data_IF_547862012243
#
_entry.id   IF_547862012243
#
_cell.length_a   1.000
_cell.length_b   1.000
_cell.length_c   1.000
_cell.angle_alpha   90.00
_cell.angle_beta   90.00
_cell.angle_gamma   90.00
#
_symmetry.space_group_name_H-M   'P 1'
#
loop_
_entity.id
_entity.type
_entity.pdbx_description
1 polymer ?
#
# COMPACT_ATOMS: atom_id res chain seq x y z
N UNK A 1 -13.26 5.54 0.15
CA UNK A 1 -13.44 6.75 -1.00
C UNK A 1 -14.61 6.36 -1.96
N UNK A 2 -14.31 4.97 -2.62
CA UNK A 2 -15.51 5.01 -3.95
C UNK A 2 -17.00 5.31 -3.08
N UNK A 3 -17.23 4.71 -1.48
CA UNK A 3 -18.50 4.80 -1.21
C UNK A 3 -18.62 6.82 -0.68
N UNK A 4 -17.76 6.99 -0.75
CA UNK A 4 -17.70 8.42 -0.11
C UNK A 4 -18.37 9.21 -1.12
N UNK A 5 -17.60 9.08 -2.22
CA UNK A 5 -17.58 10.06 -3.67
C UNK A 5 -19.16 9.64 -3.88
N UNK A 6 -19.87 8.12 -4.32
CA UNK A 6 -21.44 8.24 -4.88
C UNK A 6 -22.16 8.54 -3.37
N UNK A 7 -21.92 9.09 -2.69
CA UNK A 7 -22.94 9.37 -1.46
C UNK A 7 -22.93 11.15 -1.08
N UNK A 8 -23.55 12.08 -1.84
CA UNK A 8 -23.52 13.34 -1.80
C UNK A 8 -23.83 14.17 -0.37
N UNK A 9 -24.82 13.19 0.72
CA UNK A 9 -25.26 13.39 2.02
C UNK A 9 -23.66 13.30 2.91
N UNK A 10 -22.69 12.60 2.83
CA UNK A 10 -21.34 12.64 3.32
C UNK A 10 -20.83 14.06 3.16
N UNK A 11 -21.07 14.64 3.79
CA UNK A 11 -20.26 16.15 4.24
C UNK A 11 -18.46 15.87 4.12
N UNK A 12 -18.03 15.46 4.31
CA UNK A 12 -16.72 14.97 5.26
C UNK A 12 -15.93 13.74 5.47
N UNK A 13 -14.70 13.08 5.10
CA UNK A 13 -14.15 12.14 5.44
C UNK A 13 -13.05 12.49 6.29
N UNK A 14 -12.18 11.83 7.15
CA UNK A 14 -11.31 12.13 7.77
C UNK A 14 -10.39 10.62 7.51
N UNK A 15 -9.16 11.02 6.82
CA UNK A 15 -7.79 9.78 7.09
C UNK A 15 -7.25 9.79 8.61
N UNK A 16 -7.19 8.51 8.94
CA UNK A 16 -6.46 8.28 9.77
C UNK A 16 -5.36 7.17 9.80
N UNK A 17 -4.37 7.98 9.26
CA UNK A 17 -3.85 9.01 9.72
C UNK A 17 -2.72 9.67 8.56
N UNK A 18 -2.71 10.62 8.40
CA UNK A 18 -1.73 11.22 6.66
C UNK A 18 0.03 10.71 7.09
N UNK A 19 0.44 10.55 7.90
CA UNK A 19 1.72 10.52 8.38
C UNK A 19 1.89 8.92 10.09
N UNK A 20 3.03 8.48 9.35
CA UNK A 20 3.26 7.60 10.78
C UNK A 20 3.40 8.49 11.72
N UNK A 21 3.45 7.94 12.98
CA UNK A 21 3.43 8.68 14.25
C UNK A 21 4.14 7.79 15.36
N UNK A 22 4.16 8.62 16.71
CA UNK A 22 4.68 7.84 17.86
C UNK A 22 3.50 7.70 18.52
N UNK A 23 3.46 6.41 18.84
CA UNK A 23 2.23 6.08 20.09
C UNK A 23 3.04 4.66 21.04
N UNK A 24 3.01 5.24 22.50
CA UNK A 24 3.45 4.68 22.99
C UNK A 24 2.68 3.33 23.56
N UNK A 25 3.31 2.06 23.83
CA UNK A 25 2.65 1.09 24.03
C UNK A 25 2.09 0.30 22.48
N UNK A 26 2.91 0.65 21.36
CA UNK A 26 2.47 0.39 20.41
C UNK A 26 3.45 -0.16 19.45
N UNK A 27 3.71 -1.24 18.55
CA UNK A 27 4.91 -2.03 17.85
C UNK A 27 4.83 -2.43 17.03
N UNK A 28 3.79 -1.33 15.89
CA UNK A 28 3.06 -1.92 14.58
C UNK A 28 5.07 -2.21 13.68
N UNK A 29 4.60 -2.74 12.83
CA UNK A 29 5.94 -3.37 11.95
C UNK A 29 7.50 -3.71 12.45
N UNK A 30 7.21 -4.53 13.99
CA UNK A 30 8.32 -4.26 14.52
C UNK A 30 9.25 -3.10 15.20
N UNK A 31 8.39 -1.62 14.86
CA UNK A 31 8.99 -0.75 15.98
C UNK A 31 8.37 -0.29 17.01
N UNK A 32 9.12 -0.81 18.54
CA UNK A 32 8.42 -0.25 19.44
C UNK A 32 7.79 1.84 19.59
N UNK A 33 6.91 1.85 19.98
CA UNK A 33 6.54 3.40 20.30
C UNK A 33 6.37 3.73 18.70
N UNK A 34 5.83 2.84 17.96
CA UNK A 34 5.79 3.85 16.22
C UNK A 34 4.34 2.96 16.55
N UNK A 35 3.11 3.79 15.10
CA UNK A 35 2.25 3.57 14.82
C UNK A 35 1.98 3.28 13.43
N UNK A 36 2.08 2.49 12.65
CA UNK A 36 1.91 2.77 10.45
C UNK A 36 1.05 3.04 9.87
N UNK A 37 -0.51 3.79 10.83
CA UNK A 37 -1.53 4.09 9.65
C UNK A 37 -1.47 4.96 9.01
N UNK A 38 -0.14 6.02 9.05
CA UNK A 38 0.20 7.11 8.04
C UNK A 38 -0.14 6.49 6.60
N UNK A 39 -0.29 7.22 5.68
CA UNK A 39 -0.53 7.00 4.28
C UNK A 39 0.79 7.81 3.75
N UNK A 40 2.21 8.25 4.37
CA UNK A 40 3.35 8.76 4.75
C UNK A 40 4.07 8.02 5.50
N UNK A 41 5.60 7.63 5.40
CA UNK A 41 6.39 6.80 6.43
C UNK A 41 6.29 7.52 7.31
N UNK A 42 7.19 7.30 8.82
CA UNK A 42 7.23 8.00 9.89
C UNK A 42 8.69 9.27 9.28
N UNK A 43 9.34 8.36 8.68
CA UNK A 43 10.79 9.89 8.43
C UNK A 43 10.39 10.85 7.59
N UNK A 44 8.88 10.70 7.26
CA UNK A 44 8.05 11.89 5.46
C UNK A 44 8.84 11.81 4.18
N UNK A 45 9.63 9.99 4.27
CA UNK A 45 10.43 9.88 2.79
C UNK A 45 9.53 9.08 1.66
N UNK A 46 8.30 8.51 2.67
CA UNK A 46 8.05 7.33 1.67
C UNK A 46 6.54 7.22 1.40
N UNK A 47 5.96 8.05 0.51
CA UNK A 47 4.32 7.56 0.03
C UNK A 47 4.08 5.96 -0.10
N UNK A 48 3.20 5.85 0.50
CA UNK A 48 2.84 4.64 0.86
C UNK A 48 1.80 4.20 -0.57
N UNK A 49 1.52 2.88 -1.08
CA UNK A 49 0.40 2.46 -1.60
C UNK A 49 -0.96 3.32 -1.51
N UNK A 50 -1.26 3.10 -0.11
CA UNK A 50 -2.65 4.05 0.08
C UNK A 50 -2.76 5.28 0.51
N UNK A 51 -1.49 6.00 0.00
CA UNK A 51 -1.15 7.18 -0.59
C UNK A 51 -2.17 7.71 -2.18
N UNK A 52 -1.52 6.75 -2.88
CA UNK A 52 -1.70 7.06 -4.48
C UNK A 52 -3.16 6.47 -4.67
N UNK A 53 -4.05 5.69 -3.54
CA UNK A 53 -5.95 5.18 -3.53
C UNK A 53 -6.43 6.97 -3.30
N UNK A 54 -5.89 7.73 -2.63
CA UNK A 54 -6.17 8.83 -2.22
C UNK A 54 -5.97 10.16 -3.06
N UNK A 55 -5.01 9.86 -4.01
CA UNK A 55 -4.24 10.55 -5.04
C UNK A 55 -5.29 10.58 -5.92
N UNK A 56 -5.49 8.92 -6.12
CA UNK A 56 -6.30 8.90 -7.37
C UNK A 56 -7.87 9.39 -7.42
N UNK A 57 -8.22 9.56 -6.30
CA UNK A 57 -10.04 9.88 -6.21
C UNK A 57 -10.23 11.30 -6.11
N UNK A 58 -8.70 12.17 -5.10
CA UNK A 58 -8.97 13.40 -4.83
C UNK A 58 -7.94 14.83 -5.72
N UNK A 59 -7.37 13.99 -6.45
CA UNK A 59 -6.49 14.92 -7.42
C UNK A 59 -7.06 14.52 -9.04
N UNK A 60 -6.54 15.81 -9.50
CA UNK A 60 -7.12 16.01 -10.92
C UNK A 60 -5.81 15.76 -11.46
N UNK A 61 -4.46 16.12 -11.14
CA UNK A 61 -2.92 16.28 -11.55
C UNK A 61 -3.09 14.86 -12.17
N UNK A 62 -2.71 14.49 -13.63
CA UNK A 62 -2.53 13.12 -14.19
C UNK A 62 -1.62 11.98 -13.25
N UNK A 63 -1.56 10.71 -13.42
CA UNK A 63 -0.79 10.10 -12.97
C UNK A 63 -0.96 8.63 -12.79
N UNK A 64 0.02 7.64 -12.70
CA UNK A 64 0.00 6.16 -12.75
C UNK A 64 1.00 5.75 -11.51
N UNK A 65 0.91 4.85 -10.87
CA UNK A 65 1.68 4.21 -9.89
C UNK A 65 1.39 2.65 -9.72
N UNK A 66 2.40 2.31 -10.25
CA UNK A 66 2.31 0.55 -9.60
C UNK A 66 2.77 0.06 -7.80
N UNK A 67 1.58 -0.38 -7.70
CA UNK A 67 1.47 -0.62 -6.25
C UNK A 67 2.51 -2.08 -5.75
N UNK A 68 2.58 -2.08 -4.64
CA UNK A 68 3.76 -3.36 -4.19
C UNK A 68 5.42 -3.02 -4.49
N UNK A 69 5.70 -2.00 -4.57
CA UNK A 69 7.38 -1.77 -5.42
C UNK A 69 8.22 -2.31 -3.95
N UNK A 70 8.02 -2.05 -2.75
CA UNK A 70 9.02 -3.27 -1.45
C UNK A 70 8.83 -4.43 -1.46
N UNK A 71 7.64 -4.76 -2.14
CA UNK A 71 7.78 -6.24 -2.33
C UNK A 71 7.95 -6.76 -3.56
N UNK A 72 9.59 -6.97 -3.89
CA UNK A 72 10.00 -6.73 -5.42
C UNK A 72 10.04 -8.51 -5.30
N UNK A 73 10.75 -9.22 -4.50
CA UNK A 73 11.01 -10.44 -4.47
C UNK A 73 10.02 -11.47 -4.11
N UNK A 74 9.39 -12.09 -5.22
CA UNK A 74 7.96 -12.55 -5.07
C UNK A 74 7.93 -14.40 -5.31
N UNK A 75 7.39 -15.39 -4.52
CA UNK A 75 7.76 -17.04 -4.93
C UNK A 75 6.38 -17.25 -5.55
N UNK A 76 5.32 -16.74 -5.48
CA UNK A 76 4.85 -17.30 -6.92
C UNK A 76 4.96 -17.13 -8.03
N UNK A 77 3.97 -18.12 -9.22
CA UNK A 77 4.39 -18.38 -10.19
C UNK A 77 3.32 -17.26 -10.93
N UNK A 78 2.50 -16.93 -10.42
CA UNK A 78 1.74 -16.06 -11.01
C UNK A 78 1.59 -14.66 -10.02
N UNK A 79 1.71 -13.18 -10.30
CA UNK A 79 1.55 -12.08 -9.53
C UNK A 79 0.50 -11.45 -9.47
N UNK A 80 -0.22 -10.63 -9.22
CA UNK A 80 -1.29 -9.61 -9.37
C UNK A 80 -0.44 -8.17 -9.17
N UNK A 81 -0.13 -7.36 -10.24
CA UNK A 81 -0.05 -6.25 -9.99
C UNK A 81 -0.75 -5.30 -10.19
N UNK A 82 -0.99 -4.53 -9.21
CA UNK A 82 -2.00 -3.75 -8.96
C UNK A 82 -1.59 -2.04 -9.74
N UNK A 83 -2.39 -1.20 -10.02
CA UNK A 83 -2.05 0.41 -10.25
C UNK A 83 -2.97 1.06 -10.25
N UNK A 84 -2.93 2.35 -9.57
CA UNK A 84 -3.54 3.75 -9.14
C UNK A 84 -3.29 4.35 -10.34
N UNK A 85 -4.19 4.89 -10.75
CA UNK A 85 -4.35 6.17 -11.85
C UNK A 85 -5.69 6.72 -12.04
N UNK A 86 -5.97 7.88 -11.64
CA UNK A 86 -6.78 8.43 -12.16
C UNK A 86 -7.75 8.92 -14.07
N UNK A 87 -6.37 7.97 -14.58
CA UNK A 87 -6.51 8.32 -16.15
C UNK A 87 -7.61 7.08 -16.49
N UNK A 88 -8.47 7.02 -17.72
CA UNK A 88 -9.43 6.32 -17.83
C UNK A 88 -8.81 4.92 -18.05
N UNK A 89 -7.78 4.32 -18.27
CA UNK A 89 -7.04 3.63 -19.53
C UNK A 89 -5.67 3.01 -18.63
N UNK A 90 -5.37 2.33 -18.78
CA UNK A 90 -3.95 1.63 -18.15
C UNK A 90 -3.11 0.84 -18.80
N UNK A 91 -2.21 0.42 -19.63
CA UNK A 91 -1.37 -0.44 -20.41
C UNK A 91 -0.05 -0.66 -19.61
N UNK A 92 -0.55 -2.08 -19.82
CA UNK A 92 1.11 -2.53 -18.11
C UNK A 92 2.10 -3.25 -19.73
N UNK A 93 3.25 -3.18 -19.48
CA UNK A 93 4.02 -3.80 -20.36
C UNK A 93 5.32 -4.77 -18.64
N UNK A 94 5.75 -5.69 -20.06
CA UNK A 94 6.96 -6.53 -19.17
C UNK A 94 7.76 -6.81 -19.86
N UNK A 95 9.10 -6.51 -19.46
CA UNK A 95 10.18 -6.56 -20.47
C UNK A 95 10.40 -5.69 -21.60
N UNK A 96 9.74 -4.77 -21.50
CA UNK A 96 9.13 -3.90 -22.49
C UNK A 96 8.35 -3.89 -23.84
N UNK A 97 7.65 -4.90 -23.62
CA UNK A 97 6.72 -5.83 -25.08
C UNK A 97 5.55 -5.52 -23.79
N UNK A 98 4.50 -5.22 -24.65
CA UNK A 98 2.93 -4.59 -24.04
C UNK A 98 2.32 -5.80 -23.43
N UNK A 99 2.16 -6.24 -22.31
CA UNK A 99 1.35 -7.27 -21.75
C UNK A 99 -0.13 -7.19 -22.26
N UNK A 100 -0.84 -6.36 -21.40
CA UNK A 100 -2.30 -5.83 -21.52
C UNK A 100 -2.64 -4.27 -21.25
N UNK A 101 -3.43 -4.05 -22.12
CA UNK A 101 -4.52 -2.80 -21.71
C UNK A 101 -5.69 -3.18 -21.15
N UNK A 102 -6.27 -2.11 -20.30
CA UNK A 102 -7.62 -1.61 -19.23
C UNK A 102 -7.85 -0.71 -19.60
N UNK A 103 -9.08 -0.65 -19.85
CA UNK A 103 -10.34 0.22 -19.31
C UNK A 103 -10.52 0.35 -18.07
N UNK A 104 -10.87 1.20 -16.80
CA UNK A 104 -11.42 1.11 -15.73
C UNK A 104 -11.39 2.51 -14.82
N UNK A 105 -11.46 2.50 -13.65
CA UNK A 105 -11.50 3.76 -12.64
C UNK A 105 -10.48 3.59 -11.47
N UNK A 106 -9.45 4.10 -11.25
CA UNK A 106 -8.80 4.44 -9.89
C UNK A 106 -7.69 3.26 -9.77
N UNK A 107 -8.56 1.91 -10.15
CA UNK A 107 -7.81 0.74 -9.48
C UNK A 107 -7.80 -0.40 -11.06
N UNK A 108 -6.63 -0.93 -11.20
CA UNK A 108 -6.40 -1.59 -12.71
C UNK A 108 -5.48 -2.64 -11.62
N UNK A 109 -5.68 -4.25 -12.44
CA UNK A 109 -5.26 -5.49 -11.67
C UNK A 109 -5.01 -5.89 -13.26
N UNK A 110 -3.44 -6.66 -12.79
CA UNK A 110 -3.00 -7.48 -14.23
C UNK A 110 -2.34 -8.43 -13.11
N UNK A 111 -2.57 -9.86 -14.13
CA UNK A 111 -2.41 -11.13 -13.57
C UNK A 111 -1.33 -11.36 -14.69
N UNK A 112 0.44 -11.52 -14.12
CA UNK A 112 1.09 -11.41 -14.79
C UNK A 112 1.81 -12.85 -14.41
N UNK A 113 2.25 -13.70 -15.55
CA UNK A 113 2.98 -14.88 -14.89
C UNK A 113 4.56 -14.39 -14.67
N UNK A 114 5.42 -14.86 -13.68
CA UNK A 114 6.61 -14.67 -13.34
C UNK A 114 7.93 -15.90 -13.05
N UNK A 115 9.05 -15.85 -13.96
CA UNK A 115 9.55 -16.98 -14.31
C UNK A 115 11.32 -15.94 -13.95
N UNK A 116 11.43 -15.05 -13.40
CA UNK A 116 13.14 -14.18 -12.87
C UNK A 116 12.68 -13.05 -12.51
N UNK A 117 13.74 -12.30 -13.31
CA UNK A 117 13.46 -10.57 -12.64
C UNK A 117 12.76 -9.90 -14.09
N UNK A 118 11.80 -9.52 -14.11
CA UNK A 118 11.01 -8.66 -15.16
C UNK A 118 10.69 -7.26 -14.56
N UNK A 119 11.26 -6.09 -15.75
CA UNK A 119 10.52 -5.12 -15.72
C UNK A 119 9.39 -4.70 -15.87
N UNK A 120 8.60 -3.80 -14.57
CA UNK A 120 7.21 -3.75 -15.39
C UNK A 120 6.60 -2.46 -15.69
N UNK A 121 6.14 -1.80 -16.11
CA UNK A 121 5.72 -0.60 -16.85
C UNK A 121 4.58 -0.33 -16.90
N UNK A 122 4.26 0.37 -16.16
CA UNK A 122 2.90 1.08 -16.31
C UNK A 122 2.73 2.37 -16.82
N UNK A 123 1.74 2.67 -18.22
CA UNK A 123 1.77 3.65 -18.90
C UNK A 123 0.05 4.34 -18.97
N UNK A 124 -0.31 5.52 -18.57
CA UNK A 124 -1.35 6.19 -18.78
C UNK A 124 -2.08 7.64 -18.77
N UNK A 125 -2.10 7.96 -20.24
CA UNK A 125 -2.37 8.91 -21.11
C UNK A 125 -0.48 9.35 -21.36
N UNK A 126 -0.17 10.72 -21.00
CA UNK A 126 1.54 10.87 -20.92
C UNK A 126 2.31 10.18 -19.39
N UNK A 127 1.46 9.91 -18.47
CA UNK A 127 2.53 9.23 -17.17
C UNK A 127 2.80 7.61 -17.39
N UNK A 128 3.90 7.56 -16.95
CA UNK A 128 4.83 6.56 -16.43
C UNK A 128 5.13 5.86 -15.36
N UNK A 129 5.28 5.06 -15.17
CA UNK A 129 5.67 3.90 -13.86
C UNK A 129 6.26 2.85 -14.16
N UNK A 130 7.62 2.39 -13.65
CA UNK A 130 8.39 1.53 -13.51
C UNK A 130 8.46 0.82 -12.07
N UNK A 131 8.94 -0.54 -11.89
CA UNK A 131 9.27 -1.37 -10.92
C UNK A 131 9.70 -2.27 -11.84
N UNK A 132 10.53 -3.62 -10.79
CA UNK A 132 11.43 -4.42 -10.92
C UNK A 132 11.15 -5.19 -10.18
N UNK A 133 10.42 -6.42 -10.52
CA UNK A 133 10.00 -7.65 -9.45
C UNK A 133 11.26 -9.09 -10.00
N UNK A 134 11.54 -9.43 -9.01
CA UNK A 134 11.91 -11.08 -8.94
C UNK A 134 11.47 -12.37 -8.32
N UNK A 135 11.44 -13.36 -9.33
CA UNK A 135 10.86 -14.56 -8.69
C UNK A 135 12.32 -15.12 -8.06
N UNK A 136 11.79 -15.73 -6.83
CA UNK A 136 12.76 -16.43 -5.95
C UNK A 136 12.13 -17.56 -5.53
N UNK A 137 13.07 -18.61 -5.16
CA UNK A 137 12.56 -19.47 -5.15
C UNK A 137 12.21 -19.75 -2.90
N UNK A 138 12.62 -19.13 -2.61
CA UNK A 138 12.03 -18.57 -0.56
C UNK A 138 11.77 -17.46 -0.49
N UNK A 139 11.00 -17.12 0.31
CA UNK A 139 10.64 -15.63 0.38
C UNK A 139 11.86 -14.92 1.28
N UNK A 140 11.85 -13.71 0.47
CA UNK A 140 12.81 -13.13 1.59
C UNK A 140 12.41 -12.35 2.81
N UNK A 141 13.02 -13.31 4.11
CA UNK A 141 12.63 -12.76 5.27
C UNK A 141 12.68 -11.32 5.63
N UNK A 142 13.28 -10.71 5.04
CA UNK A 142 13.34 -8.94 5.36
C UNK A 142 12.34 -8.15 4.87
N UNK A 143 11.00 -9.03 4.31
CA UNK A 143 9.60 -8.54 4.89
C UNK A 143 8.76 -8.99 5.80
N UNK A 144 9.61 -9.72 6.60
CA UNK A 144 8.73 -9.94 7.97
C UNK A 144 8.94 -9.17 8.86
N UNK A 145 8.57 -8.32 9.68
CA UNK A 145 8.30 -7.51 11.00
C UNK A 145 9.52 -9.15 11.90
N UNK A 146 10.49 -8.41 12.36
CA UNK A 146 11.00 -9.01 13.73
C UNK A 146 10.21 -8.58 14.61
N UNK A 147 10.09 -9.96 15.41
CA UNK A 147 9.07 -9.56 17.04
C UNK A 147 7.62 -8.98 16.46
N UNK A 148 6.79 -9.85 16.48
CA UNK A 148 5.30 -9.39 16.75
C UNK A 148 5.41 -8.79 17.87
N UNK A 149 5.61 -7.09 18.74
CA UNK A 149 5.16 -7.00 19.42
C UNK A 149 3.40 -7.52 19.77
N UNK A 150 2.70 -8.80 20.26
CA UNK A 150 1.35 -9.07 20.33
C UNK A 150 0.60 -7.41 19.99
N UNK A 151 -0.38 -7.73 19.76
CA UNK A 151 -1.43 -6.47 19.25
C UNK A 151 -1.73 -6.03 20.80
N UNK A 152 -1.83 -5.02 21.69
CA UNK A 152 -2.73 -4.67 22.73
C UNK A 152 -3.77 -5.38 22.45
N UNK A 153 -5.46 -5.17 21.61
CA UNK A 153 -5.84 -6.49 21.74
C UNK A 153 -6.19 -7.62 22.17
N UNK A 154 -5.43 -8.15 21.97
CA UNK A 154 -5.14 -9.91 21.87
C UNK A 154 -4.56 -9.95 23.69
N UNK A 155 -4.19 -8.76 24.58
CA UNK A 155 -3.91 -8.79 25.67
C UNK A 155 -4.63 -7.66 26.70
N UNK A 156 -5.19 -7.82 27.10
CA UNK A 156 -6.83 -6.73 27.78
C UNK A 156 -5.86 -6.53 28.92
N UNK A 157 -6.50 -8.09 29.40
CA UNK A 157 -6.03 -8.47 30.95
C UNK A 157 -4.75 -7.93 32.09
N UNK A 158 -3.55 -8.13 31.16
CA UNK A 158 -1.94 -7.72 30.99
C UNK A 158 -2.23 -5.93 31.12
N UNK A 159 -2.44 -5.50 30.43
CA UNK A 159 -2.73 -3.96 30.37
C UNK A 159 -3.13 -3.34 31.04
N UNK A 160 -4.64 -3.66 31.62
CA UNK A 160 -4.91 -3.62 32.71
C UNK A 160 -4.28 -3.57 33.89
N UNK A 161 -3.57 -4.56 34.08
CA UNK A 161 -2.60 -4.99 35.13
C UNK A 161 -1.97 -3.45 35.30
N UNK A 162 -1.19 -3.26 34.41
CA UNK A 162 -0.14 -2.01 33.95
C UNK A 162 -0.35 -0.70 34.29
N UNK A 163 -2.03 -0.47 34.56
CA UNK A 163 -2.59 0.59 34.61
C UNK A 163 -2.59 1.89 33.29
N UNK A 164 -2.57 0.81 31.80
CA UNK A 164 -2.40 1.45 30.69
C UNK A 164 -4.32 1.74 30.27
N UNK A 165 -4.89 1.45 31.30
CA UNK A 165 -6.37 1.61 30.87
C UNK A 165 -7.43 2.33 32.55
N UNK A 166 -6.17 3.02 33.16
CA UNK A 166 -6.45 4.27 34.18
C UNK A 166 -7.49 5.00 33.40
N UNK A 167 -6.99 5.89 32.19
CA UNK A 167 -7.80 6.87 31.32
C UNK A 167 -9.22 6.76 30.89
N UNK A 168 -9.67 5.59 30.54
CA UNK A 168 -11.11 5.36 30.29
C UNK A 168 -12.30 5.12 31.36
N UNK A 169 -12.35 5.40 32.08
CA UNK A 169 -13.72 5.25 33.72
C UNK A 169 -13.82 6.90 33.49
#
# INVERSE_FOLDING_TARGET
>A
LKMWSERPYIWAMHVWNGFDFGADGRGEGGKPGQNQKGLVTFDRKTKKDAYFIYKAYLSSDPFVHLCGRRYAHRTESETEIKVYSNQPCVTLFVDGKEFAAQDGDKIFKFTVPISGTHEIKAVAGDCTDCMTITKVATPDASYRAEGQVENWFDKPEELIKEGYYSIMD
#
